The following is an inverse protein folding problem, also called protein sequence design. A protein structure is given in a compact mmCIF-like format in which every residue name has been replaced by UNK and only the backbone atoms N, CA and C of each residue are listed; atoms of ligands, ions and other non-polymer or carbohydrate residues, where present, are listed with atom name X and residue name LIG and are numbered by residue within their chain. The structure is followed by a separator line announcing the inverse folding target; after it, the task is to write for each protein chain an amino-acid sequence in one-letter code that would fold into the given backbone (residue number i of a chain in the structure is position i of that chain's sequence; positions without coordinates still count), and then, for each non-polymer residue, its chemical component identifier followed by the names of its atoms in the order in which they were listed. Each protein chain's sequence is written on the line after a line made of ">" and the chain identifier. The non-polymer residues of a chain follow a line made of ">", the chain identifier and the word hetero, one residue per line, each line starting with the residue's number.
data_IF_354486673270
#
_entry.id   IF_354486673270
#
_cell.length_a   1.000
_cell.length_b   1.000
_cell.length_c   1.000
_cell.angle_alpha   90.00
_cell.angle_beta   90.00
_cell.angle_gamma   90.00
#
_symmetry.space_group_name_H-M   'P 1'
#
loop_
_entity.id
_entity.type
_entity.pdbx_description
1 polymer ?
#
# COMPACT_ATOMS: atom_id res chain seq x y z
N UNK A 1 -3.48 0.43 11.15
CA UNK A 1 -2.80 -0.27 9.80
C UNK A 1 -1.04 0.01 10.34
N UNK A 2 -0.44 1.07 11.13
CA UNK A 2 0.97 0.83 11.26
C UNK A 2 1.59 -0.01 11.97
N UNK A 3 1.03 -1.02 13.35
CA UNK A 3 2.06 -2.07 13.64
C UNK A 3 1.74 -3.03 12.49
N UNK A 4 1.25 -3.23 11.10
CA UNK A 4 1.43 -4.22 10.00
C UNK A 4 2.89 -3.57 8.84
N UNK A 5 2.29 -1.95 8.99
CA UNK A 5 3.25 -1.44 8.52
C UNK A 5 4.95 -1.28 9.03
N UNK A 6 4.77 -1.58 10.08
CA UNK A 6 6.25 -1.89 10.84
C UNK A 6 6.81 -2.95 10.70
N UNK A 7 5.91 -4.10 10.85
CA UNK A 7 6.59 -5.65 10.74
C UNK A 7 6.98 -5.53 9.34
N UNK A 8 6.21 -4.98 8.33
CA UNK A 8 6.08 -5.29 6.88
C UNK A 8 7.77 -4.36 7.10
N UNK A 9 8.39 -3.09 6.92
CA UNK A 9 9.25 -2.89 6.85
C UNK A 9 10.28 -3.78 7.71
N UNK A 10 10.43 -4.39 8.70
CA UNK A 10 11.09 -5.12 9.41
C UNK A 10 11.88 -6.38 8.72
N UNK A 11 11.03 -6.48 7.33
CA UNK A 11 10.86 -7.90 6.56
C UNK A 11 11.25 -7.65 5.17
N UNK A 12 11.77 -6.49 5.13
CA UNK A 12 12.31 -5.90 3.69
C UNK A 12 11.09 -5.77 2.78
N UNK A 13 9.97 -5.25 3.31
CA UNK A 13 9.01 -4.86 2.09
C UNK A 13 9.60 -3.41 2.07
N UNK A 14 8.92 -2.95 0.96
CA UNK A 14 9.47 -1.25 0.80
C UNK A 14 8.63 -0.35 0.75
N UNK A 15 7.13 -1.23 0.04
CA UNK A 15 5.79 -0.20 -0.51
C UNK A 15 4.72 -1.23 -0.34
N UNK A 16 3.63 -0.65 0.04
CA UNK A 16 2.27 -1.32 0.58
C UNK A 16 1.19 -0.65 0.14
N UNK A 17 0.52 -1.51 -0.76
CA UNK A 17 -0.88 -0.76 -1.01
C UNK A 17 -2.12 -0.04 -0.33
N UNK A 18 -2.93 0.67 0.16
CA UNK A 18 -3.65 1.19 1.09
C UNK A 18 -4.87 1.60 0.09
N UNK A 19 -6.26 1.62 1.17
CA UNK A 19 -7.33 2.14 0.73
C UNK A 19 -7.17 3.62 0.73
N UNK A 20 -7.67 4.01 -1.19
CA UNK A 20 -7.99 5.81 -0.40
C UNK A 20 -8.37 6.32 1.18
N UNK A 21 -7.79 7.44 1.33
CA UNK A 21 -8.47 7.64 2.42
C UNK A 21 -7.95 6.96 3.89
N UNK A 22 -8.00 6.06 3.49
CA UNK A 22 -7.06 5.07 5.02
C UNK A 22 -5.92 6.35 5.91
N UNK A 23 -6.61 6.65 7.21
CA UNK A 23 -5.38 7.35 8.06
C UNK A 23 -4.50 6.41 8.66
N UNK A 24 -2.96 6.59 8.06
CA UNK A 24 -2.37 6.65 9.39
C UNK A 24 -1.90 7.63 10.08
N UNK A 25 -1.50 6.91 11.37
CA UNK A 25 -1.18 7.74 12.82
C UNK A 25 0.16 8.77 13.12
N UNK A 26 0.96 8.85 11.36
CA UNK A 26 2.29 9.34 11.19
C UNK A 26 2.84 8.85 10.27
N UNK A 27 4.01 8.96 9.91
CA UNK A 27 4.54 8.57 8.52
C UNK A 27 5.50 7.14 8.79
N UNK A 28 4.37 6.42 7.72
CA UNK A 28 4.43 4.86 7.04
C UNK A 28 6.22 4.97 6.90
N UNK A 29 6.86 3.58 7.37
CA UNK A 29 8.19 3.07 6.96
C UNK A 29 8.45 2.71 5.77
N UNK A 30 7.50 2.72 4.70
CA UNK A 30 6.73 2.26 3.25
C UNK A 30 6.40 2.81 2.61
N UNK A 31 6.84 2.98 1.11
CA UNK A 31 5.84 3.82 0.41
C UNK A 31 4.46 3.46 0.31
N UNK A 32 3.32 4.38 0.75
CA UNK A 32 2.08 3.90 0.15
C UNK A 32 1.50 4.18 -1.13
N UNK A 33 0.73 3.36 -1.71
CA UNK A 33 0.25 3.73 -2.66
C UNK A 33 -0.96 3.33 -2.65
N UNK A 34 -1.72 4.81 -2.52
CA UNK A 34 -3.34 4.68 -2.40
C UNK A 34 -3.85 4.07 -3.74
N UNK A 35 -5.36 3.18 -3.15
CA UNK A 35 -5.86 2.52 -4.72
C UNK A 35 -7.58 3.10 -4.01
N UNK A 36 -8.30 3.21 -4.81
CA UNK A 36 -9.70 3.78 -4.85
C UNK A 36 -10.63 2.15 -5.17
N UNK A 37 -10.20 1.46 -5.96
CA UNK A 37 -10.93 0.33 -5.72
C UNK A 37 -10.10 -0.99 -6.29
N UNK A 38 -10.63 -1.91 -6.50
CA UNK A 38 -9.98 -3.15 -6.99
C UNK A 38 -9.74 -3.30 -8.13
N UNK A 39 -10.24 -2.38 -9.02
CA UNK A 39 -10.04 -2.40 -10.33
C UNK A 39 -8.26 -1.60 -10.51
N UNK A 40 -8.32 -0.55 -9.68
CA UNK A 40 -7.05 0.07 -9.48
C UNK A 40 -5.84 -0.39 -9.15
N UNK A 41 -6.11 -1.52 -8.20
CA UNK A 41 -5.40 -2.11 -7.51
C UNK A 41 -4.56 -3.00 -8.40
N UNK A 42 -5.89 -3.92 -9.14
CA UNK A 42 -5.11 -4.69 -10.13
C UNK A 42 -4.29 -3.84 -11.28
N UNK A 43 -4.60 -2.88 -12.00
CA UNK A 43 -4.20 -1.69 -13.01
C UNK A 43 -2.32 -1.83 -12.18
N UNK A 44 -2.31 -1.29 -10.69
CA UNK A 44 -0.95 -0.64 -10.47
C UNK A 44 0.12 -2.16 -10.04
N UNK A 45 -0.52 -3.23 -10.11
CA UNK A 45 0.10 -4.62 -9.56
C UNK A 45 0.58 -5.35 -11.05
N UNK A 46 -0.10 -5.58 -11.50
CA UNK A 46 0.12 -6.44 -13.01
C UNK A 46 0.10 -5.42 -14.23
N UNK A 47 -0.32 -4.29 -14.19
CA UNK A 47 -0.34 -3.56 -15.32
C UNK A 47 -1.60 -3.53 -16.09
N UNK A 48 -1.93 -3.05 -17.33
CA UNK A 48 -3.36 -2.68 -18.23
C UNK A 48 -2.84 -4.41 -18.80
N UNK A 49 -4.36 -5.25 -18.61
CA UNK A 49 -4.42 -6.49 -19.16
C UNK A 49 -5.19 -6.14 -20.58
N UNK A 50 -4.43 -6.48 -21.78
CA UNK A 50 -4.82 -6.24 -22.79
C UNK A 50 -5.76 -7.76 -23.29
#
# INVERSE_FOLDING_TARGET
>A
ADARLREAAKLGFTAAFAPAGMRTLGASPLELRPVADLAGFIEKCFGRIE
#
